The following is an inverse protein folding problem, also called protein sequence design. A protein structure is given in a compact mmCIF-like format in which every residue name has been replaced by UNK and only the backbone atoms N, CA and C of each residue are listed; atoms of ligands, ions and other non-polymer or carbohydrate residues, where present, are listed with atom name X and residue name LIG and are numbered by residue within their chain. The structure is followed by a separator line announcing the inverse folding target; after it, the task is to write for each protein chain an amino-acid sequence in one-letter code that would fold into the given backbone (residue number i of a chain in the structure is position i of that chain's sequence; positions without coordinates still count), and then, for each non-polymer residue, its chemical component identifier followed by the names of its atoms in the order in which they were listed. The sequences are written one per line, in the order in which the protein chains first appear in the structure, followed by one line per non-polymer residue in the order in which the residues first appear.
data_IF_052302843501
#
_entry.id   IF_052302843501
#
_cell.length_a   1.000
_cell.length_b   1.000
_cell.length_c   1.000
_cell.angle_alpha   90.00
_cell.angle_beta   90.00
_cell.angle_gamma   90.00
#
_symmetry.space_group_name_H-M   'P 1'
#
loop_
_entity.id
_entity.type
_entity.pdbx_description
1 polymer ?
#
# COMPACT_ATOMS: atom_id res chain seq x y z
N UNK A 1 18.72 -24.99 -17.21
CA UNK A 1 17.71 -23.71 -16.42
C UNK A 1 18.40 -23.22 -15.31
N UNK A 2 18.48 -22.11 -14.47
CA UNK A 2 19.45 -22.33 -13.71
C UNK A 2 19.00 -22.32 -12.52
N UNK A 3 18.87 -22.67 -11.49
CA UNK A 3 18.71 -23.13 -10.13
C UNK A 3 17.92 -21.84 -8.85
N UNK A 4 16.64 -21.76 -9.08
CA UNK A 4 16.02 -20.91 -8.48
C UNK A 4 16.88 -20.52 -6.59
N UNK A 5 17.40 -20.62 -6.34
CA UNK A 5 17.81 -20.75 -4.67
C UNK A 5 17.89 -19.50 -3.72
N UNK A 6 17.10 -18.45 -3.98
CA UNK A 6 17.09 -17.33 -3.40
C UNK A 6 15.86 -16.36 -3.12
N UNK A 7 15.37 -16.23 -2.16
CA UNK A 7 14.30 -15.34 -1.70
C UNK A 7 14.62 -13.83 -1.52
N UNK A 8 13.74 -12.96 -1.98
CA UNK A 8 14.11 -11.69 -1.49
C UNK A 8 13.40 -10.91 -0.56
N UNK A 9 13.46 -10.39 0.38
CA UNK A 9 12.50 -9.62 0.89
C UNK A 9 12.97 -7.84 0.50
N UNK A 10 11.64 -7.40 1.24
CA UNK A 10 11.65 -5.78 0.93
C UNK A 10 10.79 -5.36 1.79
N UNK A 11 11.51 -4.94 2.31
CA UNK A 11 10.85 -4.26 3.90
C UNK A 11 10.98 -2.40 3.61
N UNK A 12 9.66 -1.79 3.31
CA UNK A 12 9.50 -0.57 3.16
C UNK A 12 8.98 -0.15 4.33
N UNK A 13 9.88 0.34 5.57
CA UNK A 13 9.73 1.06 6.69
C UNK A 13 9.21 2.28 6.46
N UNK A 14 8.89 3.03 7.71
CA UNK A 14 8.91 4.83 8.13
C UNK A 14 9.95 5.55 7.25
N UNK A 15 11.07 5.43 7.57
CA UNK A 15 12.10 6.07 7.48
C UNK A 15 13.24 4.87 6.57
N UNK A 16 13.40 4.39 6.24
CA UNK A 16 14.30 3.58 5.53
C UNK A 16 13.12 2.12 4.27
N UNK A 17 14.04 2.04 3.30
CA UNK A 17 13.76 1.30 2.67
C UNK A 17 14.87 -0.08 2.68
N UNK A 18 14.49 -0.69 3.11
CA UNK A 18 15.38 -2.21 2.98
C UNK A 18 15.09 -2.96 1.89
N UNK A 19 16.21 -4.03 1.38
CA UNK A 19 16.34 -5.50 0.94
C UNK A 19 16.99 -5.81 1.50
N UNK A 20 16.72 -7.36 1.30
CA UNK A 20 17.31 -8.83 2.47
C UNK A 20 17.36 -9.66 1.14
N UNK A 21 18.27 -10.77 0.91
CA UNK A 21 18.68 -11.81 -0.07
C UNK A 21 18.96 -12.96 1.13
N UNK A 22 18.06 -13.77 1.05
CA UNK A 22 18.14 -14.97 1.69
C UNK A 22 18.04 -16.70 1.07
N UNK A 23 18.98 -17.30 1.43
CA UNK A 23 18.85 -18.60 0.66
C UNK A 23 17.36 -19.94 1.70
N UNK A 24 17.44 -20.42 1.11
CA UNK A 24 16.66 -21.87 1.11
C UNK A 24 16.48 -22.05 2.56
N UNK A 25 17.39 -21.80 3.30
CA UNK A 25 17.51 -22.21 5.40
C UNK A 25 17.74 -21.12 6.07
N UNK A 26 17.09 -19.80 5.33
CA UNK A 26 16.78 -18.41 6.22
C UNK A 26 18.16 -17.96 6.37
N UNK A 27 19.59 -17.89 5.91
CA UNK A 27 20.54 -17.55 5.64
C UNK A 27 20.70 -16.32 5.35
N UNK A 28 20.74 -15.12 5.75
CA UNK A 28 21.14 -13.58 5.27
C UNK A 28 22.31 -14.32 4.62
N UNK A 29 22.24 -13.61 3.22
CA UNK A 29 23.36 -13.00 1.98
C UNK A 29 23.60 -12.23 2.06
N UNK A 30 22.97 -11.30 1.67
CA UNK A 30 22.88 -9.78 1.75
C UNK A 30 21.56 -8.75 2.21
N UNK A 31 22.35 -7.58 2.42
CA UNK A 31 21.29 -6.39 3.25
C UNK A 31 21.46 -5.10 2.38
N UNK A 32 20.65 -4.48 1.77
CA UNK A 32 21.04 -3.13 1.70
C UNK A 32 20.01 -2.36 2.07
N UNK A 33 20.19 -1.07 2.43
CA UNK A 33 19.43 -0.22 3.49
C UNK A 33 19.75 1.62 2.73
N UNK A 34 18.69 2.34 2.21
CA UNK A 34 18.29 3.85 2.32
C UNK A 34 17.56 4.63 2.99
N UNK A 35 17.47 5.02 3.33
CA UNK A 35 17.13 6.60 4.13
C UNK A 35 16.34 7.24 3.34
N UNK A 36 15.09 7.35 3.89
CA UNK A 36 14.03 8.64 2.23
C UNK A 36 13.15 9.23 2.80
N UNK A 37 12.71 10.05 2.34
CA UNK A 37 11.55 11.16 2.63
C UNK A 37 10.27 10.40 2.06
N UNK A 38 9.18 9.73 3.47
CA UNK A 38 8.02 9.08 3.27
C UNK A 38 6.66 9.51 2.90
N UNK A 39 7.00 11.06 2.64
CA UNK A 39 5.81 11.53 1.89
C UNK A 39 5.91 11.65 -0.06
N UNK A 40 6.95 11.20 -0.40
CA UNK A 40 7.36 11.00 -1.80
C UNK A 40 7.02 10.08 -2.57
N UNK A 41 5.52 9.60 -3.03
CA UNK A 41 5.86 8.38 -3.64
C UNK A 41 6.39 7.60 -4.63
N UNK A 42 7.04 8.57 -5.31
CA UNK A 42 8.39 8.02 -6.21
C UNK A 42 9.44 7.80 -6.03
N UNK A 43 9.97 8.54 -4.97
CA UNK A 43 11.00 8.35 -3.39
C UNK A 43 10.63 7.03 -2.76
N UNK A 44 9.51 6.53 -3.07
CA UNK A 44 9.51 5.42 -1.83
C UNK A 44 9.41 4.33 -2.97
N UNK A 45 9.43 4.32 -4.20
CA UNK A 45 9.86 3.52 -5.38
C UNK A 45 11.17 3.35 -5.39
N UNK A 46 11.61 4.33 -5.61
CA UNK A 46 13.31 5.01 -6.11
C UNK A 46 13.75 3.71 -5.35
N UNK A 47 13.56 4.87 -4.02
CA UNK A 47 14.43 3.95 -2.80
C UNK A 47 14.47 2.07 -3.02
N UNK A 48 13.13 2.02 -3.03
CA UNK A 48 12.88 0.37 -2.69
C UNK A 48 13.52 -0.74 -3.76
N UNK A 49 13.46 0.19 -5.02
CA UNK A 49 13.96 -0.40 -6.66
C UNK A 49 15.56 -0.21 -6.62
N UNK A 50 16.14 0.70 -6.25
CA UNK A 50 17.73 0.97 -5.92
C UNK A 50 17.93 -0.08 -4.89
N UNK A 51 17.57 -0.08 -3.81
CA UNK A 51 17.78 -1.53 -2.81
C UNK A 51 17.62 -2.61 -3.45
N UNK A 52 17.09 -3.16 -4.08
CA UNK A 52 16.55 -4.68 -4.69
C UNK A 52 17.91 -4.50 -5.36
N UNK A 53 17.76 -3.82 -6.36
CA UNK A 53 19.66 -4.24 -7.18
C UNK A 53 21.00 -4.32 -7.05
N UNK A 54 20.59 -3.30 -5.53
CA UNK A 54 22.24 -3.18 -5.16
C UNK A 54 21.94 -4.51 -4.17
N UNK A 55 21.37 -4.99 -3.81
CA UNK A 55 21.26 -6.23 -2.58
C UNK A 55 22.21 -7.49 -3.78
N UNK A 56 21.38 -7.40 -4.52
CA UNK A 56 21.36 -8.44 -6.03
C UNK A 56 23.06 -8.42 -6.13
N UNK A 57 23.23 -7.31 -6.58
CA UNK A 57 24.54 -7.15 -7.15
C UNK A 57 25.54 -7.37 -5.90
N UNK A 58 25.81 -6.94 -4.55
CA UNK A 58 26.32 -7.14 -3.55
C UNK A 58 26.34 -8.61 -3.41
N UNK A 59 25.67 -9.43 -3.72
CA UNK A 59 25.62 -10.96 -3.55
C UNK A 59 25.91 -11.75 -4.65
N UNK A 60 26.04 -10.89 -5.99
CA UNK A 60 26.88 -11.33 -7.25
C UNK A 60 25.78 -12.42 -7.44
N UNK A 61 24.23 -12.46 -7.44
CA UNK A 61 23.02 -13.17 -7.72
C UNK A 61 22.33 -12.39 -8.71
N UNK A 62 22.17 -13.25 -9.98
CA UNK A 62 21.24 -12.68 -11.02
C UNK A 62 19.58 -12.91 -10.73
N UNK A 63 18.78 -11.87 -11.54
CA UNK A 63 17.58 -11.78 -11.09
C UNK A 63 16.64 -13.54 -11.37
N UNK A 64 17.69 -14.20 -12.56
CA UNK A 64 16.95 -15.79 -12.70
C UNK A 64 16.96 -16.45 -11.42
N UNK A 65 18.15 -16.96 -10.42
CA UNK A 65 18.14 -17.78 -9.49
C UNK A 65 17.05 -16.77 -8.25
N UNK A 66 16.53 -15.79 -8.47
CA UNK A 66 15.45 -15.53 -7.80
C UNK A 66 14.07 -16.35 -7.52
N UNK A 67 13.58 -16.85 -6.57
CA UNK A 67 12.25 -18.08 -6.68
C UNK A 67 11.51 -16.87 -6.17
N UNK A 68 11.69 -16.45 -5.09
CA UNK A 68 10.24 -15.09 -4.98
C UNK A 68 10.59 -13.76 -4.27
N UNK A 69 9.79 -12.63 -4.35
CA UNK A 69 10.10 -11.05 -3.49
C UNK A 69 9.03 -11.08 -2.54
N UNK A 70 9.01 -10.90 -1.57
CA UNK A 70 8.23 -10.83 -0.35
C UNK A 70 7.80 -9.61 0.03
N UNK A 71 7.13 -8.65 0.37
CA UNK A 71 6.83 -7.33 0.32
C UNK A 71 6.42 -7.12 1.89
N UNK A 72 6.75 -6.24 2.80
CA UNK A 72 6.33 -5.90 3.78
C UNK A 72 6.60 -4.45 3.80
N UNK A 73 5.25 -3.28 4.88
CA UNK A 73 5.79 -2.10 4.55
C UNK A 73 5.53 -1.11 5.75
N UNK A 74 5.51 -0.14 6.12
CA UNK A 74 4.80 0.74 7.12
C UNK A 74 3.79 0.56 6.34
N UNK A 75 2.44 0.49 7.31
CA UNK A 75 0.61 0.20 6.77
C UNK A 75 0.49 1.99 7.13
N UNK A 76 -0.76 1.62 6.62
CA UNK A 76 -1.74 3.10 6.58
C UNK A 76 -1.42 4.41 5.78
N UNK A 77 0.06 4.27 5.55
CA UNK A 77 0.29 5.13 4.44
C UNK A 77 -0.37 4.82 3.19
N UNK A 78 -0.65 6.51 2.70
CA UNK A 78 -2.31 6.01 1.09
C UNK A 78 -1.77 6.87 0.26
N UNK A 79 -1.81 6.47 -0.88
CA UNK A 79 -1.32 6.99 -2.42
C UNK A 79 -2.55 6.35 -2.84
N UNK A 80 -2.40 7.67 -3.89
CA UNK A 80 -3.36 7.75 -4.70
C UNK A 80 -2.91 8.03 -5.75
N UNK A 81 -2.89 7.22 -7.14
CA UNK A 81 -2.52 7.84 -8.67
C UNK A 81 -3.73 7.80 -9.81
N UNK A 82 -2.70 8.20 -10.82
CA UNK A 82 -3.57 8.20 -12.12
C UNK A 82 -3.60 6.48 -12.60
N UNK A 83 -4.53 5.72 -12.85
CA UNK A 83 -4.45 4.37 -13.43
C UNK A 83 -3.71 4.14 -14.81
N UNK A 84 -3.73 5.79 -15.50
CA UNK A 84 -2.95 5.32 -16.74
C UNK A 84 -1.20 5.63 -17.22
N UNK A 85 -1.07 6.59 -16.30
CA UNK A 85 0.43 6.95 -16.29
C UNK A 85 1.06 6.35 -14.42
N UNK A 86 0.50 5.93 -13.95
CA UNK A 86 1.39 5.62 -12.67
C UNK A 86 1.08 7.37 -11.90
N UNK A 87 1.28 8.39 -12.29
CA UNK A 87 1.58 9.86 -11.86
C UNK A 87 0.93 9.89 -10.29
N UNK A 88 1.62 10.18 -9.03
CA UNK A 88 0.75 10.39 -8.15
C UNK A 88 0.28 11.73 -7.97
N UNK A 89 -1.11 11.99 -7.41
CA UNK A 89 -2.19 12.98 -7.86
C UNK A 89 -1.72 13.96 -6.54
N UNK A 90 -1.38 13.20 -5.57
CA UNK A 90 -0.85 14.42 -3.82
C UNK A 90 0.19 13.26 -3.64
N UNK A 91 1.07 14.17 -2.70
CA UNK A 91 2.02 12.93 -1.57
C UNK A 91 1.32 12.23 -0.69
N UNK A 92 1.97 11.08 -0.41
CA UNK A 92 1.60 10.05 -0.23
C UNK A 92 1.10 10.87 1.50
N UNK A 93 0.35 10.80 2.23
CA UNK A 93 -0.61 10.87 3.51
C UNK A 93 0.08 9.62 4.20
N UNK A 94 1.51 10.40 5.21
CA UNK A 94 1.78 8.99 6.17
C UNK A 94 0.78 8.72 7.56
N UNK A 95 1.01 7.18 7.99
CA UNK A 95 0.19 7.38 9.09
C UNK A 95 0.11 8.03 10.22
N UNK A 96 1.44 9.15 10.67
CA UNK A 96 1.71 9.93 11.59
C UNK A 96 0.54 11.33 11.45
N UNK A 97 0.42 11.69 10.19
CA UNK A 97 -0.37 12.41 9.48
C UNK A 97 -2.22 13.06 10.44
N UNK A 98 -2.16 13.91 11.44
CA UNK A 98 -3.18 14.12 11.54
C UNK A 98 -4.48 15.15 11.26
N UNK A 99 -3.99 15.59 10.12
CA UNK A 99 -4.39 16.26 8.79
C UNK A 99 -6.27 15.74 8.85
N UNK A 100 -6.68 14.70 8.96
CA UNK A 100 -7.85 14.06 9.07
C UNK A 100 -8.73 13.91 10.09
N UNK A 101 -8.30 14.60 11.02
CA UNK A 101 -9.00 14.44 12.25
C UNK A 101 -10.42 14.80 12.69
N UNK A 102 -10.84 16.08 11.25
CA UNK A 102 -11.92 16.92 11.37
C UNK A 102 -12.90 16.27 10.60
N UNK A 103 -12.13 15.00 9.47
CA UNK A 103 -13.48 13.88 8.96
C UNK A 103 -13.80 12.84 10.11
N UNK A 104 -12.86 12.48 10.91
CA UNK A 104 -13.03 11.18 12.29
C UNK A 104 -13.93 12.37 13.26
N UNK A 105 -14.21 12.93 13.46
CA UNK A 105 -15.31 14.07 14.07
C UNK A 105 -16.07 14.27 13.77
N UNK A 106 -16.39 14.27 12.33
CA UNK A 106 -17.92 14.14 11.42
C UNK A 106 -18.40 12.73 11.60
N UNK A 107 -17.35 11.29 11.20
CA UNK A 107 -18.23 9.95 11.31
C UNK A 107 -18.48 9.37 12.91
N UNK A 108 -17.80 9.97 13.65
CA UNK A 108 -18.10 9.81 15.45
C UNK A 108 -19.76 10.73 15.73
N UNK A 109 -20.05 11.67 14.99
CA UNK A 109 -21.02 12.69 15.48
C UNK A 109 -22.35 11.86 14.89
N UNK A 110 -22.15 11.28 13.46
CA UNK A 110 -22.84 10.75 12.92
C UNK A 110 -23.28 9.32 13.52
N UNK A 111 -22.41 8.67 14.48
CA UNK A 111 -23.00 7.72 15.29
C UNK A 111 -22.34 6.37 14.32
N UNK A 112 -20.91 6.55 13.50
CA UNK A 112 -20.34 5.46 13.17
C UNK A 112 -19.29 4.60 13.81
N UNK A 113 -19.15 5.16 15.19
CA UNK A 113 -18.17 4.44 15.91
C UNK A 113 -18.64 2.78 16.03
N UNK A 114 -19.49 2.73 16.68
CA UNK A 114 -20.12 1.14 16.61
C UNK A 114 -19.77 0.22 15.34
N UNK A 115 -20.33 0.85 14.33
CA UNK A 115 -20.56 0.19 13.54
C UNK A 115 -19.15 -0.32 12.94
N UNK A 116 -17.96 1.14 12.64
CA UNK A 116 -16.70 1.02 12.41
C UNK A 116 -15.89 -0.51 13.16
N UNK A 117 -16.49 -0.03 14.84
CA UNK A 117 -15.07 -0.99 15.35
C UNK A 117 -16.16 -2.66 15.28
N UNK A 118 -17.10 -2.85 14.75
CA UNK A 118 -17.78 -3.88 14.51
C UNK A 118 -17.49 -4.15 13.91
N UNK A 119 -17.47 -4.25 12.40
CA UNK A 119 -16.85 -4.54 10.98
C UNK A 119 -15.71 -4.59 10.46
N UNK A 120 -14.62 -3.42 11.06
CA UNK A 120 -13.46 -3.34 10.69
C UNK A 120 -12.22 -3.44 11.71
N UNK A 121 -12.53 -3.65 13.65
CA UNK A 121 -12.07 -3.74 14.37
C UNK A 121 -10.98 -2.95 14.84
N UNK A 122 -11.51 -1.55 14.37
CA UNK A 122 -10.84 -0.34 14.49
C UNK A 122 -11.72 0.67 15.26
N UNK A 123 -10.71 1.65 15.66
CA UNK A 123 -11.63 3.16 16.48
C UNK A 123 -11.16 4.15 15.19
N UNK A 124 -12.03 5.24 14.81
CA UNK A 124 -12.41 5.73 14.49
C UNK A 124 -11.18 6.94 14.44
N UNK A 125 -10.29 6.78 14.09
CA UNK A 125 -8.94 7.78 14.00
C UNK A 125 -8.31 8.33 12.52
N UNK A 126 -7.46 9.27 12.35
CA UNK A 126 -6.50 9.76 11.18
C UNK A 126 -5.83 9.29 11.28
N UNK A 127 -5.39 7.73 11.66
CA UNK A 127 -3.93 7.01 11.67
C UNK A 127 -4.53 6.06 10.17
N UNK A 128 -5.66 5.42 10.16
CA UNK A 128 -6.08 4.66 9.27
C UNK A 128 -6.48 5.18 7.95
N UNK A 129 -6.11 4.69 6.72
CA UNK A 129 -6.53 5.24 5.65
C UNK A 129 -7.62 6.11 4.91
N UNK A 130 -8.47 4.89 4.95
CA UNK A 130 -9.91 5.70 4.69
C UNK A 130 -10.21 7.24 4.40
N UNK A 131 -10.51 7.55 5.60
CA UNK A 131 -10.37 9.47 5.77
C UNK A 131 -9.11 10.19 4.76
N UNK A 132 -7.67 9.30 5.04
CA UNK A 132 -6.83 10.16 3.88
C UNK A 132 -7.39 10.33 2.34
N UNK A 133 -7.53 9.25 1.92
CA UNK A 133 -8.65 8.70 0.90
C UNK A 133 -9.64 10.11 0.62
N UNK A 134 -10.36 10.04 1.80
CA UNK A 134 -11.73 11.07 1.22
C UNK A 134 -10.83 12.24 1.39
N UNK A 135 -9.67 12.82 2.47
CA UNK A 135 -9.30 14.02 2.75
C UNK A 135 -8.79 14.60 0.98
N UNK A 136 -7.61 13.64 0.38
CA UNK A 136 -7.41 13.73 -1.04
C UNK A 136 -8.84 13.65 -2.30
N UNK A 137 -9.67 13.27 -2.37
CA UNK A 137 -10.31 13.65 -3.42
C UNK A 137 -11.72 14.92 -2.70
N UNK A 138 -11.51 15.50 -1.65
CA UNK A 138 -12.04 16.46 -1.07
C UNK A 138 -11.11 17.79 -1.71
N UNK A 139 -9.71 17.79 -1.47
CA UNK A 139 -8.91 18.67 -1.71
C UNK A 139 -7.94 18.69 -3.01
N UNK A 140 -7.81 17.89 -3.77
CA UNK A 140 -7.36 17.69 -4.98
C UNK A 140 -8.68 18.13 -6.17
N UNK A 141 -8.00 19.36 -6.28
CA UNK A 141 -9.68 20.11 -7.88
C UNK A 141 -9.68 18.45 -8.90
N UNK A 142 -10.93 18.48 -9.20
CA UNK A 142 -11.06 17.08 -10.18
C UNK A 142 -11.52 15.96 -10.12
N UNK A 143 -10.61 15.55 -8.49
CA UNK A 143 -9.95 13.94 -8.40
C UNK A 143 -11.22 13.52 -8.38
N UNK A 144 -12.20 14.12 -7.59
CA UNK A 144 -13.50 12.96 -6.69
C UNK A 144 -14.36 12.41 -8.36
N UNK A 145 -14.50 13.46 -9.56
CA UNK A 145 -15.14 13.24 -10.54
C UNK A 145 -14.23 12.13 -11.59
N UNK A 146 -12.86 12.15 -11.31
CA UNK A 146 -11.64 11.10 -12.12
C UNK A 146 -11.64 9.83 -11.11
N UNK A 147 -12.31 9.94 -10.18
CA UNK A 147 -12.30 8.75 -9.49
C UNK A 147 -13.33 7.92 -9.69
N UNK A 148 -14.69 8.64 -9.56
CA UNK A 148 -15.71 7.92 -10.15
C UNK A 148 -15.90 7.55 -11.86
N UNK A 149 -14.95 8.08 -12.65
CA UNK A 149 -14.55 7.75 -13.79
C UNK A 149 -13.41 6.34 -13.79
N UNK A 150 -13.43 6.01 -13.13
CA UNK A 150 -12.38 4.87 -12.63
C UNK A 150 -10.91 5.17 -13.22
N UNK A 151 -10.52 6.51 -12.88
CA UNK A 151 -9.19 7.10 -14.21
C UNK A 151 -8.37 6.93 -12.39
N UNK A 152 -8.71 6.83 -11.22
CA UNK A 152 -8.07 6.84 -10.30
C UNK A 152 -7.46 5.59 -9.72
N UNK A 153 -6.16 5.39 -8.94
CA UNK A 153 -6.24 3.98 -8.03
C UNK A 153 -5.38 4.54 -6.39
N UNK A 154 -6.15 4.16 -5.72
CA UNK A 154 -5.67 4.16 -4.27
C UNK A 154 -5.03 2.53 -3.87
N UNK A 155 -4.15 2.72 -3.06
CA UNK A 155 -2.97 2.05 -2.56
C UNK A 155 -2.35 2.11 -1.04
N UNK A 156 -1.81 1.12 -0.60
CA UNK A 156 -1.20 0.95 0.74
C UNK A 156 0.17 1.39 -0.23
N UNK A 157 0.91 1.10 1.02
CA UNK A 157 2.61 1.09 -0.03
C UNK A 157 2.95 -0.33 -0.21
N UNK A 158 2.61 -1.00 0.01
CA UNK A 158 2.08 -2.86 -0.74
C UNK A 158 1.99 -2.47 -2.48
N UNK A 159 0.62 -1.91 -1.98
CA UNK A 159 -0.01 -2.24 -3.72
C UNK A 159 0.59 -1.39 -4.64
N UNK A 160 1.24 -0.26 -4.37
CA UNK A 160 2.04 0.91 -4.58
C UNK A 160 3.29 0.60 -5.32
N UNK A 161 3.86 -0.59 -4.47
CA UNK A 161 5.24 -1.19 -4.94
C UNK A 161 4.76 -2.73 -5.90
N UNK A 162 3.89 -2.76 -5.65
CA UNK A 162 3.37 -4.20 -6.60
C UNK A 162 3.29 -3.88 -7.77
N UNK A 163 2.26 -2.76 -7.36
CA UNK A 163 2.10 -1.84 -8.75
C UNK A 163 2.75 -1.93 -10.05
N UNK A 164 3.85 -0.77 -9.18
CA UNK A 164 5.21 -0.35 -9.98
C UNK A 164 6.26 -1.65 -10.09
N UNK A 165 6.11 -2.72 -9.54
CA UNK A 165 6.85 -3.97 -9.92
C UNK A 165 6.56 -4.42 -10.66
N UNK A 166 5.07 -4.42 -11.31
CA UNK A 166 4.32 -5.16 -12.17
C UNK A 166 3.87 -4.09 -13.35
N UNK A 167 4.41 -2.83 -13.72
CA UNK A 167 4.24 -1.94 -14.75
C UNK A 167 2.81 -1.79 -15.08
N UNK A 168 1.88 -1.33 -13.65
CA UNK A 168 0.17 -1.24 -14.12
C UNK A 168 -0.19 -2.51 -13.88
N UNK A 169 -0.02 -3.65 -14.44
CA UNK A 169 -0.69 -4.76 -14.40
C UNK A 169 -1.50 -5.54 -13.87
N UNK A 170 -1.36 -5.20 -12.15
CA UNK A 170 -1.79 -5.30 -11.38
C UNK A 170 -1.87 -4.65 -9.84
N UNK A 171 -3.22 -4.55 -9.39
CA UNK A 171 -3.73 -3.70 -8.79
C UNK A 171 -4.15 -4.19 -7.08
N UNK A 172 -3.92 -5.00 -6.25
CA UNK A 172 -4.50 -5.56 -5.21
C UNK A 172 -3.36 -5.41 -4.24
N UNK A 173 -3.47 -5.81 -2.82
CA UNK A 173 -3.47 -5.70 -1.34
C UNK A 173 -3.92 -7.34 -0.67
N UNK A 174 -2.91 -6.92 0.39
CA UNK A 174 -3.32 -8.31 1.11
C UNK A 174 -4.50 -8.31 2.71
N UNK A 175 -5.06 -9.19 3.31
CA UNK A 175 -5.80 -8.52 4.38
C UNK A 175 -5.13 -7.89 5.46
N UNK A 176 -3.74 -7.82 5.52
CA UNK A 176 -3.21 -7.57 6.47
C UNK A 176 -2.93 -5.89 6.32
N UNK A 177 -2.89 -5.71 5.12
CA UNK A 177 -3.24 -4.14 4.65
C UNK A 177 -4.28 -3.69 4.26
N UNK A 178 -5.21 -4.08 4.01
CA UNK A 178 -6.62 -4.15 3.76
C UNK A 178 -7.34 -3.59 4.87
N UNK A 179 -7.28 -4.63 6.12
CA UNK A 179 -7.79 -4.41 7.20
C UNK A 179 -7.39 -2.85 7.79
N UNK A 180 -6.37 -2.60 7.77
CA UNK A 180 -6.07 -1.07 8.27
C UNK A 180 -5.93 0.26 7.43
N UNK A 181 -7.14 -0.27 6.73
CA UNK A 181 -7.87 0.73 6.04
C UNK A 181 -9.21 1.77 6.56
N UNK A 182 -9.62 1.40 7.37
CA UNK A 182 -10.81 1.74 8.19
C UNK A 182 -11.79 1.02 6.81
N UNK A 183 -11.55 0.91 5.71
CA UNK A 183 -12.56 0.67 4.77
C UNK A 183 -13.20 -0.82 4.75
N UNK A 184 -12.21 -2.04 5.16
CA UNK A 184 -12.63 -3.66 4.79
C UNK A 184 -12.99 -4.16 5.90
N UNK A 185 -14.10 -4.75 5.63
CA UNK A 185 -15.13 -5.79 6.77
C UNK A 185 -14.01 -7.06 6.56
N UNK A 186 -13.87 -7.05 8.28
CA UNK A 186 -13.00 -7.98 8.59
C UNK A 186 -13.39 -9.48 8.82
N UNK A 187 -14.70 -9.52 8.75
CA UNK A 187 -15.44 -10.49 8.72
C UNK A 187 -16.13 -11.61 7.27
N UNK A 188 -15.99 -10.39 6.75
CA UNK A 188 -16.36 -10.68 5.09
C UNK A 188 -15.75 -10.84 4.20
N UNK A 189 -13.95 -10.41 4.62
CA UNK A 189 -12.79 -10.28 3.72
C UNK A 189 -13.12 -9.30 2.32
N UNK A 190 -13.85 -8.33 2.63
CA UNK A 190 -13.92 -7.84 1.35
C UNK A 190 -14.26 -5.93 2.10
N UNK A 191 -14.29 -5.30 0.95
CA UNK A 191 -14.13 -3.69 0.65
C UNK A 191 -16.06 -3.13 1.54
N UNK A 192 -15.83 -2.81 2.43
CA UNK A 192 -17.26 -2.09 3.03
C UNK A 192 -18.14 -1.17 2.20
N UNK A 193 -18.86 -1.59 1.87
CA UNK A 193 -20.16 -0.35 0.80
C UNK A 193 -20.70 0.67 1.42
N UNK A 194 -20.78 0.36 2.80
CA UNK A 194 -21.65 1.03 3.66
C UNK A 194 -20.12 2.44 4.18
N UNK A 195 -19.31 2.07 4.36
CA UNK A 195 -17.96 2.70 4.47
C UNK A 195 -17.79 3.52 3.47
N UNK A 196 -17.70 2.73 2.33
CA UNK A 196 -17.35 3.63 1.00
C UNK A 196 -18.37 4.68 0.47
N UNK A 197 -19.96 4.60 0.47
CA UNK A 197 -20.50 5.42 0.82
C UNK A 197 -20.57 6.97 1.49
N UNK A 198 -20.09 6.01 3.15
CA UNK A 198 -20.35 7.76 4.29
C UNK A 198 -19.32 8.39 4.01
N UNK A 199 -17.48 7.78 3.15
CA UNK A 199 -16.75 8.19 2.69
C UNK A 199 -16.78 8.70 1.45
N UNK A 200 -17.40 8.78 0.82
CA UNK A 200 -17.87 9.14 -0.81
C UNK A 200 -16.35 8.51 -1.60
N UNK A 201 -16.13 7.26 -1.13
CA UNK A 201 -14.82 6.61 -1.90
C UNK A 201 -15.27 5.63 -3.18
N UNK A 202 -15.40 5.75 -4.64
CA UNK A 202 -15.28 4.51 -5.51
C UNK A 202 -14.93 3.47 -5.47
N UNK A 203 -15.66 2.15 -5.44
CA UNK A 203 -15.16 0.94 -5.07
C UNK A 203 -13.86 0.80 -5.84
N UNK A 204 -14.25 1.93 -7.50
CA UNK A 204 -13.32 1.72 -8.90
C UNK A 204 -11.82 1.80 -8.45
N UNK A 205 -11.31 2.48 -7.25
CA UNK A 205 -10.07 2.80 -6.90
C UNK A 205 -9.30 1.94 -5.68
N UNK A 206 -10.52 0.79 -5.58
CA UNK A 206 -9.47 -0.13 -4.54
C UNK A 206 -9.06 -1.18 -5.11
N UNK A 207 -7.58 -1.74 -4.61
CA UNK A 207 -6.98 -3.03 -5.33
C UNK A 207 -8.13 -4.43 -4.94
N UNK A 208 -8.03 -5.10 -5.28
CA UNK A 208 -8.62 -6.47 -5.24
C UNK A 208 -7.60 -7.07 -4.04
N UNK A 209 -8.09 -7.62 -3.06
CA UNK A 209 -7.58 -8.74 -2.05
C UNK A 209 -7.74 -9.58 -1.71
N UNK A 210 -6.26 -10.32 -1.32
CA UNK A 210 -5.96 -11.46 -1.53
C UNK A 210 -5.36 -12.08 -0.23
N UNK A 211 -5.00 -13.14 0.41
CA UNK A 211 -4.03 -13.50 1.34
C UNK A 211 -2.53 -13.05 1.12
N UNK A 212 -2.09 -12.78 2.02
CA UNK A 212 -0.38 -12.41 1.92
C UNK A 212 0.51 -13.52 1.53
N UNK A 213 -0.29 -15.01 1.33
CA UNK A 213 0.95 -16.10 0.99
C UNK A 213 0.54 -16.36 -0.47
N UNK A 214 -0.57 -15.13 -1.33
CA UNK A 214 -1.12 -15.04 -2.57
C UNK A 214 -0.07 -15.04 -3.77
N UNK A 215 0.14 -15.69 -5.17
CA UNK A 215 1.38 -14.85 -6.00
C UNK A 215 0.43 -13.77 -6.48
N UNK A 216 1.08 -12.92 -5.79
CA UNK A 216 0.78 -11.35 -7.12
C UNK A 216 1.00 -11.03 -7.87
N UNK A 217 1.99 -11.43 -8.66
CA UNK A 217 2.12 -10.88 -9.85
C UNK A 217 3.53 -11.88 -10.26
N UNK A 218 3.87 -12.21 -11.88
CA UNK A 218 5.26 -12.23 -12.32
C UNK A 218 5.73 -11.32 -13.00
#
# INVERSE_FOLDING_TARGET
MTEKKYIVALDQGTTSSRAVVMDHDANIISVSQREFEQIYPMEIWATQSSTLVEVLAKADISSDQIAAIGITNQRETTIVWEKETGKPIYNAIVWQCRRTAEICEHLKRDGLEDYIRSNTGLVIDPYFSGTKVKWILDHVEGSRERARRGELLFGTVDTWLIWKMTQGRVHVTDYTNASRTMLFDIHKLRWDSRLLRELEIPESMLPEVYPSSHVFGM
#
